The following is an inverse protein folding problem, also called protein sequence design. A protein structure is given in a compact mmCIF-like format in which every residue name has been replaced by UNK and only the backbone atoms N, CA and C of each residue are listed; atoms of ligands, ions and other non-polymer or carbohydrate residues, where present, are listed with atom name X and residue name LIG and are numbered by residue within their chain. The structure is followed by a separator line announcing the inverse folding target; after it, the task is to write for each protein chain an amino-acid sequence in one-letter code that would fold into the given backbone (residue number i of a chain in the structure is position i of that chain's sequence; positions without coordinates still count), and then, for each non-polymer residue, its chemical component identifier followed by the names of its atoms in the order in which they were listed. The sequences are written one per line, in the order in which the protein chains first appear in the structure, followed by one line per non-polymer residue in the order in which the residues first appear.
data_IF_057293037402
#
_entry.id   IF_057293037402
#
_cell.length_a   1.000
_cell.length_b   1.000
_cell.length_c   1.000
_cell.angle_alpha   90.00
_cell.angle_beta   90.00
_cell.angle_gamma   90.00
#
_symmetry.space_group_name_H-M   'P 1'
#
loop_
_entity.id
_entity.type
_entity.pdbx_description
1 polymer ?
#
# COMPACT_ATOMS: atom_id res chain seq x y z
N UNK A 1 -10.33 -9.34 -15.94
CA UNK A 1 -9.74 -8.05 -15.30
C UNK A 1 -9.78 -8.25 -13.74
N UNK A 2 -8.64 -9.28 -13.59
CA UNK A 2 -8.32 -9.33 -11.85
C UNK A 2 -8.20 -8.01 -11.64
N UNK A 3 -8.43 -7.41 -10.07
CA UNK A 3 -7.75 -6.39 -9.53
C UNK A 3 -6.79 -7.02 -8.89
N UNK A 4 -5.55 -6.35 -9.68
CA UNK A 4 -4.02 -6.69 -9.03
C UNK A 4 -3.54 -6.38 -7.38
N UNK A 5 -4.74 -5.78 -7.30
CA UNK A 5 -4.24 -5.13 -5.57
C UNK A 5 -5.82 -5.56 -5.47
N UNK A 6 -6.07 -6.35 -4.24
CA UNK A 6 -7.68 -6.85 -3.40
C UNK A 6 -7.55 -5.48 -2.25
N UNK A 7 -6.66 -5.01 -2.26
CA UNK A 7 -7.07 -3.49 -1.15
C UNK A 7 -6.55 -2.32 -1.85
N UNK A 8 -7.01 -1.30 -1.43
CA UNK A 8 -6.53 -0.19 -1.56
C UNK A 8 -5.71 0.26 -1.08
N UNK A 9 -4.17 1.04 -1.34
CA UNK A 9 -3.45 1.55 -0.52
C UNK A 9 -3.13 2.87 -0.99
N UNK A 10 -2.53 3.70 -0.17
CA UNK A 10 -2.39 5.04 -0.46
C UNK A 10 -0.91 5.05 0.21
N UNK A 11 -0.51 5.97 -0.50
CA UNK A 11 1.38 6.80 -0.52
C UNK A 11 1.06 7.80 -0.82
N UNK A 12 2.04 8.19 0.05
CA UNK A 12 2.31 9.58 0.14
C UNK A 12 3.87 10.13 -0.58
N UNK A 13 4.48 10.78 -1.52
CA UNK A 13 5.55 11.11 -2.05
C UNK A 13 6.33 12.04 -1.10
N UNK A 14 7.33 12.27 -1.10
CA UNK A 14 7.53 13.63 -0.86
C UNK A 14 8.19 14.02 -2.29
N UNK A 15 8.33 15.32 -2.34
CA UNK A 15 8.73 15.70 -3.85
C UNK A 15 9.58 16.99 -3.84
N UNK A 16 10.90 17.06 -4.66
CA UNK A 16 10.95 18.28 -4.12
C UNK A 16 11.76 18.43 -5.83
N UNK A 17 11.35 19.99 -5.64
CA UNK A 17 11.77 20.83 -6.70
C UNK A 17 13.28 21.14 -7.47
N UNK A 18 14.16 20.37 -8.73
CA UNK A 18 15.19 20.39 -8.44
C UNK A 18 15.31 21.47 -9.95
N UNK A 19 16.21 22.79 -10.31
CA UNK A 19 16.30 23.12 -11.23
C UNK A 19 17.50 22.30 -12.19
N UNK A 20 17.16 22.70 -13.37
CA UNK A 20 18.06 21.60 -14.52
C UNK A 20 18.31 23.07 -15.41
N UNK A 21 20.30 23.24 -15.29
CA UNK A 21 20.56 24.23 -16.10
C UNK A 21 20.49 23.55 -17.83
N UNK A 22 21.31 24.24 -19.09
CA UNK A 22 21.09 24.06 -19.90
C UNK A 22 22.30 22.92 -20.49
N UNK A 23 22.96 22.59 -19.42
CA UNK A 23 24.19 21.60 -19.39
C UNK A 23 23.70 20.05 -18.38
N UNK A 24 22.77 20.54 -17.54
CA UNK A 24 22.36 19.32 -16.94
C UNK A 24 21.89 19.73 -15.46
N UNK A 25 21.50 18.61 -14.87
CA UNK A 25 21.15 18.91 -13.09
C UNK A 25 22.27 19.50 -12.41
N UNK A 26 21.89 20.54 -11.36
CA UNK A 26 23.15 20.85 -10.94
C UNK A 26 23.05 19.86 -9.63
N UNK A 27 23.41 18.99 -9.81
CA UNK A 27 23.82 18.00 -8.76
C UNK A 27 22.91 17.22 -8.11
N UNK A 28 22.07 16.02 -8.37
CA UNK A 28 21.05 15.88 -7.54
C UNK A 28 21.38 15.14 -6.61
N UNK A 29 20.79 15.39 -5.38
CA UNK A 29 21.03 14.92 -4.24
C UNK A 29 19.74 13.52 -3.37
N UNK A 30 20.33 12.77 -3.18
CA UNK A 30 19.28 11.96 -1.76
C UNK A 30 18.10 13.10 -1.23
N UNK A 31 17.36 12.78 -1.03
CA UNK A 31 16.13 13.06 -0.19
C UNK A 31 16.52 12.50 1.33
N UNK A 32 17.29 11.27 1.34
CA UNK A 32 17.06 10.83 2.77
C UNK A 32 18.21 11.08 3.34
N UNK A 33 19.77 11.46 2.86
CA UNK A 33 21.06 11.47 3.27
C UNK A 33 21.66 12.52 2.18
N UNK A 34 20.93 13.86 1.64
CA UNK A 34 21.94 14.31 0.76
C UNK A 34 22.99 14.09 0.12
N UNK A 35 23.53 12.77 0.17
CA UNK A 35 24.60 12.48 -0.99
C UNK A 35 24.45 12.50 -2.23
N UNK A 36 24.85 13.19 -2.87
CA UNK A 36 24.56 12.67 -4.77
C UNK A 36 24.18 11.84 -5.34
N UNK A 37 23.51 11.59 -6.06
CA UNK A 37 22.70 11.01 -7.07
C UNK A 37 23.47 9.89 -8.16
N UNK A 38 23.74 9.22 -8.30
CA UNK A 38 24.03 8.30 -9.68
C UNK A 38 22.60 8.32 -10.84
N UNK A 39 22.49 9.02 -11.72
CA UNK A 39 21.63 9.39 -12.59
C UNK A 39 21.52 8.02 -13.63
N UNK A 40 20.37 7.64 -14.36
CA UNK A 40 20.84 6.23 -14.96
C UNK A 40 19.40 7.16 -16.05
N UNK A 41 19.41 6.62 -17.39
CA UNK A 41 18.19 6.84 -18.22
C UNK A 41 18.17 5.31 -18.76
N UNK A 42 16.48 4.85 -17.82
CA UNK A 42 16.22 3.61 -17.85
C UNK A 42 15.38 3.27 -19.64
N UNK A 43 14.70 4.12 -19.76
CA UNK A 43 14.14 4.38 -21.18
C UNK A 43 14.52 5.51 -22.28
N UNK A 44 15.13 4.94 -23.22
CA UNK A 44 15.62 5.74 -24.23
C UNK A 44 14.57 6.59 -24.62
N UNK A 45 13.26 5.94 -25.23
CA UNK A 45 12.92 6.54 -25.94
C UNK A 45 11.57 7.56 -24.97
N UNK A 46 11.45 7.60 -23.68
CA UNK A 46 11.18 8.75 -23.18
C UNK A 46 12.48 9.67 -21.78
N UNK A 47 13.12 10.35 -22.98
CA UNK A 47 14.60 11.24 -21.73
C UNK A 47 13.89 11.63 -21.24
N UNK A 48 13.07 12.09 -20.65
CA UNK A 48 12.23 12.94 -19.04
C UNK A 48 11.67 12.52 -18.28
N UNK A 49 11.80 10.84 -18.45
CA UNK A 49 12.06 10.14 -17.12
C UNK A 49 13.24 9.18 -16.64
N UNK A 50 13.66 10.31 -15.65
CA UNK A 50 15.02 9.52 -14.93
C UNK A 50 14.86 8.74 -13.64
N UNK A 51 16.12 7.89 -13.33
CA UNK A 51 16.02 7.03 -12.03
C UNK A 51 17.56 7.65 -11.76
N UNK A 52 17.58 8.08 -10.38
CA UNK A 52 18.76 7.94 -9.25
C UNK A 52 18.71 7.27 -8.31
N UNK A 53 19.74 6.65 -8.48
CA UNK A 53 20.03 5.56 -7.34
C UNK A 53 21.44 6.28 -6.30
N UNK A 54 21.02 6.08 -4.99
CA UNK A 54 22.40 6.78 -3.70
C UNK A 54 23.00 5.47 -3.66
N UNK A 55 24.34 6.03 -3.92
CA UNK A 55 25.27 4.60 -3.21
C UNK A 55 25.55 4.27 -1.57
N UNK A 56 25.17 5.89 -1.06
CA UNK A 56 25.53 5.88 0.28
C UNK A 56 24.23 5.07 1.30
N UNK A 57 23.18 5.46 1.12
CA UNK A 57 21.70 4.69 1.82
C UNK A 57 20.60 3.65 0.76
N UNK A 58 21.56 3.54 -0.27
CA UNK A 58 20.12 2.36 -1.35
C UNK A 58 19.15 2.87 -1.62
N UNK A 59 18.70 4.47 -1.37
CA UNK A 59 17.13 4.95 -1.58
C UNK A 59 17.20 4.85 -3.29
N UNK A 60 15.91 5.28 -3.95
CA UNK A 60 15.87 5.36 -4.90
C UNK A 60 15.05 6.27 -5.73
N UNK A 61 15.11 6.80 -6.45
CA UNK A 61 14.53 8.37 -6.89
C UNK A 61 13.82 8.17 -8.59
N UNK A 62 12.45 8.47 -8.40
CA UNK A 62 12.40 9.36 -9.51
C UNK A 62 12.62 10.29 -10.16
N UNK A 63 13.25 10.93 -11.05
CA UNK A 63 13.35 12.01 -11.30
C UNK A 63 12.63 12.46 -12.88
N UNK A 64 11.68 13.09 -12.79
CA UNK A 64 10.91 13.55 -13.60
C UNK A 64 10.94 15.17 -14.53
N UNK A 65 11.50 15.63 -15.88
CA UNK A 65 12.24 16.50 -16.70
C UNK A 65 10.80 17.06 -16.51
N UNK A 66 10.33 18.51 -16.23
CA UNK A 66 9.78 19.35 -16.63
C UNK A 66 8.76 19.49 -18.35
N UNK A 67 8.33 19.47 -18.87
CA UNK A 67 8.45 19.87 -20.35
C UNK A 67 9.33 20.94 -20.66
N UNK A 68 9.02 22.08 -20.06
CA UNK A 68 10.17 22.93 -20.35
C UNK A 68 11.71 22.92 -20.24
N UNK A 69 11.85 21.77 -19.75
CA UNK A 69 13.44 21.61 -19.27
C UNK A 69 14.24 22.77 -18.39
N UNK A 70 13.40 22.86 -18.04
CA UNK A 70 14.07 24.06 -16.68
C UNK A 70 14.06 23.37 -15.47
N UNK A 71 12.97 22.58 -15.09
CA UNK A 71 13.07 21.97 -14.10
C UNK A 71 12.81 20.32 -14.14
N UNK A 72 13.13 19.62 -12.87
CA UNK A 72 12.52 18.20 -12.59
C UNK A 72 12.29 18.10 -11.25
N UNK A 73 11.14 16.91 -11.09
CA UNK A 73 10.31 16.70 -9.90
C UNK A 73 11.08 15.22 -9.24
N UNK A 74 11.93 15.52 -8.00
CA UNK A 74 12.61 14.47 -7.62
C UNK A 74 11.21 13.85 -6.07
N UNK A 75 11.24 12.44 -6.18
CA UNK A 75 10.42 12.00 -6.17
C UNK A 75 11.43 10.64 -5.29
N UNK A 76 11.05 10.50 -4.34
CA UNK A 76 11.63 9.29 -3.37
C UNK A 76 11.05 7.92 -3.14
N UNK A 77 11.68 6.85 -3.96
CA UNK A 77 10.65 5.78 -4.02
C UNK A 77 10.61 4.74 -2.72
N UNK A 78 9.73 4.39 -2.45
CA UNK A 78 9.80 3.45 -1.45
C UNK A 78 10.65 2.41 -1.31
N UNK A 79 11.23 1.82 -0.22
CA UNK A 79 11.70 0.84 -0.16
C UNK A 79 10.89 -0.44 -0.23
N UNK A 80 11.43 -1.84 -0.60
CA UNK A 80 10.69 -2.98 -0.34
C UNK A 80 10.20 -3.24 0.95
N UNK A 81 10.41 -3.16 1.60
CA UNK A 81 10.15 -3.54 3.10
C UNK A 81 9.17 -2.65 3.83
N UNK A 82 9.05 -1.27 3.48
CA UNK A 82 8.56 -0.31 3.50
C UNK A 82 6.87 -0.89 2.92
N UNK A 83 7.07 -0.83 1.68
CA UNK A 83 5.90 -1.65 0.46
C UNK A 83 5.35 -2.93 1.34
N UNK A 84 6.20 -4.03 1.48
CA UNK A 84 5.46 -5.14 2.31
C UNK A 84 4.80 -5.33 3.45
N UNK A 85 5.69 -3.82 4.56
CA UNK A 85 4.79 -4.06 5.80
C UNK A 85 3.28 -2.85 5.38
N UNK A 86 3.17 -2.21 4.68
CA UNK A 86 2.22 -1.81 4.63
C UNK A 86 0.89 -2.26 4.07
N UNK A 87 1.27 -2.96 2.99
CA UNK A 87 0.38 -3.88 2.21
C UNK A 87 -0.05 -5.44 3.30
N UNK A 88 0.87 -5.81 4.40
CA UNK A 88 0.45 -6.40 5.86
C UNK A 88 -0.51 -5.55 6.63
N UNK A 89 0.00 -4.35 6.80
CA UNK A 89 -0.89 -3.90 7.69
C UNK A 89 -2.34 -3.71 6.87
N UNK A 90 -2.51 -2.97 5.48
CA UNK A 90 -3.71 -2.94 5.11
C UNK A 90 -4.51 -4.72 4.69
N UNK A 91 -4.46 -5.39 4.95
CA UNK A 91 -4.57 -6.57 4.77
C UNK A 91 -4.76 -7.24 6.13
N UNK A 92 -4.48 -7.07 7.15
CA UNK A 92 -5.08 -7.15 8.44
C UNK A 92 -6.34 -5.99 8.84
N UNK A 93 -6.23 -5.21 8.28
CA UNK A 93 -7.37 -3.81 8.72
C UNK A 93 -8.62 -3.95 7.79
N UNK A 94 -8.27 -4.79 6.30
CA UNK A 94 -9.60 -5.27 5.66
C UNK A 94 -10.13 -7.03 6.10
N UNK A 95 -8.91 -7.77 7.17
CA UNK A 95 -9.67 -8.30 7.61
C UNK A 95 -10.57 -8.41 8.59
N UNK A 96 -10.05 -7.36 9.77
CA UNK A 96 -11.14 -6.88 10.95
C UNK A 96 -12.17 -6.02 10.36
N UNK A 97 -12.23 -5.48 9.42
CA UNK A 97 -13.50 -4.76 8.70
C UNK A 97 -14.77 -5.81 7.96
N UNK A 98 -14.26 -6.94 7.96
CA UNK A 98 -15.64 -7.83 7.04
C UNK A 98 -16.26 -8.53 8.78
N UNK A 99 -17.62 -7.56 8.46
CA UNK A 99 -18.50 -8.04 9.22
C UNK A 99 -19.05 -9.65 9.45
N UNK A 100 -18.60 -9.58 11.06
CA UNK A 100 -18.98 -10.94 11.05
C UNK A 100 -20.05 -11.66 10.54
N UNK A 101 -20.11 -13.07 10.19
CA UNK A 101 -21.23 -13.75 9.39
C UNK A 101 -22.46 -13.65 10.22
N UNK A 102 -23.73 -13.12 10.21
CA UNK A 102 -24.56 -13.34 10.92
C UNK A 102 -24.76 -14.56 12.15
N UNK A 103 -24.68 -14.23 13.48
CA UNK A 103 -24.64 -15.08 14.72
C UNK A 103 -26.10 -15.75 13.86
N UNK A 104 -26.18 -17.30 13.42
CA UNK A 104 -27.34 -17.60 13.73
C UNK A 104 -27.75 -17.82 15.15
N UNK A 105 -29.03 -16.43 15.37
CA UNK A 105 -29.52 -17.03 16.97
C UNK A 105 -30.41 -18.49 16.39
N UNK A 106 -29.99 -19.21 17.27
CA UNK A 106 -30.63 -20.59 17.62
C UNK A 106 -31.74 -20.13 17.97
N UNK A 107 -32.72 -20.35 16.62
CA UNK A 107 -34.47 -20.12 17.40
C UNK A 107 -34.72 -21.56 18.31
N UNK A 108 -34.90 -20.73 19.40
CA UNK A 108 -35.96 -21.59 20.27
C UNK A 108 -36.62 -21.91 19.41
N UNK A 109 -37.13 -23.58 19.82
CA UNK A 109 -38.75 -24.20 19.51
C UNK A 109 -38.92 -24.77 20.69
N UNK A 110 -40.31 -24.67 21.04
CA UNK A 110 -40.96 -24.54 22.08
C UNK A 110 -41.40 -26.32 22.86
N UNK A 111 -41.39 -25.87 24.24
CA UNK A 111 -41.71 -27.19 25.43
C UNK A 111 -43.09 -27.87 24.79
N UNK A 112 -43.48 -29.15 24.62
CA UNK A 112 -44.48 -29.94 24.66
C UNK A 112 -44.45 -31.28 25.76
N UNK A 113 -44.39 -30.82 26.98
CA UNK A 113 -44.91 -31.75 27.92
C UNK A 113 -46.09 -32.41 28.03
N UNK A 114 -46.50 -33.55 27.26
CA UNK A 114 -47.42 -34.25 27.48
C UNK A 114 -48.05 -34.88 29.10
N UNK A 115 -48.37 -34.58 29.69
CA UNK A 115 -48.79 -35.28 31.12
C UNK A 115 -50.16 -36.10 30.68
N UNK A 116 -49.55 -37.30 30.89
CA UNK A 116 -50.59 -38.55 30.88
C UNK A 116 -49.84 -39.35 31.64
N UNK A 117 -50.02 -40.29 33.03
CA UNK A 117 -51.99 -39.85 33.54
C UNK A 117 -51.44 -40.90 34.67
N UNK A 118 -52.45 -40.64 35.59
CA UNK A 118 -52.62 -41.30 36.75
C UNK A 118 -53.73 -42.62 36.97
N UNK A 119 -53.39 -44.00 37.50
CA UNK A 119 -54.60 -44.56 37.91
C UNK A 119 -54.29 -46.05 38.03
N UNK A 120 -54.67 -46.77 39.62
CA UNK A 120 -54.80 -47.82 39.71
C UNK A 120 -53.87 -48.82 40.46
N UNK A 121 -53.35 -48.91 41.46
CA UNK A 121 -54.68 -49.24 42.83
C UNK A 121 -54.48 -51.39 42.28
N UNK A 122 -54.62 -51.84 43.23
CA UNK A 122 -55.00 -53.06 43.78
C UNK A 122 -54.36 -54.16 43.56
N UNK A 123 -53.93 -54.76 44.49
CA UNK A 123 -53.47 -56.52 44.54
C UNK A 123 -52.62 -56.64 45.72
#
# INVERSE_FOLDING_TARGET
MHPLFAHPFSMKWNVTVLEVAPDGFLSPACQKCQAELDIHQPQADDPNELLGTCSQCGCWHLIQVAPGGTEAWVFNLPGVDFVRETLTQARKEAARKKPGAPKGSTARSPKNRVKLGSEGHSG
#
